data_IF_348066386515
#
_entry.id   IF_348066386515
#
_cell.length_a   1.000
_cell.length_b   1.000
_cell.length_c   1.000
_cell.angle_alpha   90.00
_cell.angle_beta   90.00
_cell.angle_gamma   90.00
#
_symmetry.space_group_name_H-M   'P 1'
#
loop_
_entity.id
_entity.type
_entity.pdbx_description
1 polymer ?
#
# COMPACT_ATOMS: atom_id res chain seq x y z
N UNK A 1 -7.42 13.60 -7.01
CA UNK A 1 -7.17 13.64 -8.82
C UNK A 1 -7.49 12.08 -9.40
N UNK A 2 -7.66 11.93 -10.24
CA UNK A 2 -7.94 10.74 -11.53
C UNK A 2 -7.71 11.21 -12.62
N UNK A 3 -6.54 11.00 -13.27
CA UNK A 3 -6.21 10.96 -14.55
C UNK A 3 -6.73 9.65 -15.49
N UNK A 4 -7.52 9.85 -16.41
CA UNK A 4 -8.65 8.52 -17.09
C UNK A 4 -7.89 8.86 -18.48
N UNK A 5 -6.64 7.63 -18.95
CA UNK A 5 -6.80 7.66 -20.79
C UNK A 5 -8.15 7.18 -21.24
N UNK A 6 -8.63 6.84 -22.27
CA UNK A 6 -9.78 6.37 -22.47
C UNK A 6 -9.95 6.76 -23.78
N UNK A 7 -9.90 5.02 -24.96
CA UNK A 7 -10.29 5.15 -26.24
C UNK A 7 -11.32 5.15 -27.33
N UNK A 8 -11.48 6.24 -27.95
CA UNK A 8 -12.80 6.98 -28.55
C UNK A 8 -12.93 6.77 -29.85
N UNK A 9 -14.01 6.99 -30.37
CA UNK A 9 -14.27 6.81 -31.73
C UNK A 9 -15.19 6.01 -32.44
N UNK A 10 -15.79 5.66 -33.40
CA UNK A 10 -16.50 4.56 -34.07
C UNK A 10 -15.72 3.54 -34.06
N UNK A 11 -16.10 2.32 -33.67
CA UNK A 11 -15.29 1.29 -34.00
C UNK A 11 -15.79 0.05 -33.58
N UNK A 12 -16.10 -0.83 -34.09
CA UNK A 12 -16.80 -2.59 -33.46
C UNK A 12 -15.58 -3.43 -33.52
N UNK A 13 -14.28 -3.42 -34.23
CA UNK A 13 -13.45 -4.55 -34.17
C UNK A 13 -12.46 -4.61 -32.83
N UNK A 14 -11.93 -5.47 -32.77
CA UNK A 14 -10.97 -5.56 -31.69
C UNK A 14 -9.39 -4.94 -32.14
N UNK A 15 -9.11 -4.19 -32.15
CA UNK A 15 -8.26 -3.26 -32.37
C UNK A 15 -7.84 -2.09 -31.44
N UNK A 16 -6.74 -1.22 -31.34
CA UNK A 16 -6.31 0.12 -30.77
C UNK A 16 -7.51 0.92 -31.50
N UNK A 17 -7.74 1.92 -30.05
CA UNK A 17 -8.81 2.68 -30.57
C UNK A 17 -8.42 4.08 -31.31
N UNK A 18 -9.53 4.59 -32.60
CA UNK A 18 -9.01 5.44 -33.76
C UNK A 18 -8.52 7.00 -33.05
N UNK A 19 -9.53 7.18 -31.87
CA UNK A 19 -9.02 8.51 -31.36
C UNK A 19 -8.60 8.39 -29.19
N UNK A 20 -8.19 8.78 -29.12
CA UNK A 20 -8.22 9.29 -27.47
C UNK A 20 -8.17 10.13 -26.40
N UNK A 21 -9.36 10.23 -25.52
CA UNK A 21 -9.79 11.19 -24.89
C UNK A 21 -9.01 10.88 -23.64
N UNK A 22 -8.52 12.13 -23.01
CA UNK A 22 -7.66 12.16 -21.56
C UNK A 22 -8.76 12.98 -20.51
N UNK A 23 -8.99 12.54 -19.89
CA UNK A 23 -10.12 13.14 -18.58
C UNK A 23 -9.17 13.27 -17.20
N UNK A 24 -9.01 14.80 -16.67
CA UNK A 24 -8.40 14.42 -15.23
C UNK A 24 -9.59 15.22 -14.75
N UNK A 25 -10.27 14.56 -13.56
CA UNK A 25 -11.23 14.70 -12.74
C UNK A 25 -10.69 14.91 -11.04
N UNK A 26 -11.31 15.72 -10.23
CA UNK A 26 -11.12 15.94 -9.14
C UNK A 26 -12.24 15.49 -7.81
N UNK A 27 -12.19 14.66 -6.69
CA UNK A 27 -13.08 14.28 -6.50
C UNK A 27 -12.68 14.80 -4.66
N UNK A 28 -13.25 15.31 -3.82
CA UNK A 28 -12.75 15.78 -2.32
C UNK A 28 -13.04 14.25 -1.77
N UNK A 29 -11.96 13.70 -0.67
CA UNK A 29 -11.42 12.46 -0.09
C UNK A 29 -11.30 13.28 1.07
N UNK A 30 -12.17 12.32 2.05
CA UNK A 30 -12.13 12.72 3.66
C UNK A 30 -11.12 11.52 3.85
N UNK A 31 -10.68 11.82 5.79
CA UNK A 31 -9.66 10.73 6.20
C UNK A 31 -10.77 9.42 6.38
N UNK A 32 -10.17 8.47 5.55
CA UNK A 32 -10.67 6.81 6.01
C UNK A 32 -10.81 6.56 6.80
N UNK A 33 -10.33 6.95 7.85
CA UNK A 33 -10.14 6.67 9.55
C UNK A 33 -10.53 7.80 10.74
N UNK A 34 -11.94 7.83 10.53
CA UNK A 34 -12.76 8.78 11.48
C UNK A 34 -12.64 8.68 13.18
N UNK A 35 -12.27 7.61 13.31
CA UNK A 35 -12.20 7.72 14.96
C UNK A 35 -10.79 6.32 14.97
N UNK A 36 -9.55 6.66 14.33
CA UNK A 36 -8.50 5.70 14.52
C UNK A 36 -8.29 4.75 13.09
N UNK A 37 -7.32 4.01 13.08
CA UNK A 37 -6.91 3.46 12.01
C UNK A 37 -7.43 1.91 12.30
N UNK A 38 -8.88 2.04 11.55
CA UNK A 38 -9.37 0.76 11.55
C UNK A 38 -8.50 -0.55 11.34
N UNK A 39 -7.98 -1.39 11.58
CA UNK A 39 -7.51 -2.29 11.24
C UNK A 39 -7.89 -3.33 9.87
N UNK A 40 -7.72 -3.61 8.76
CA UNK A 40 -7.76 -4.63 7.87
C UNK A 40 -7.67 -6.05 8.25
N UNK A 41 -9.33 -6.87 8.30
CA UNK A 41 -9.11 -8.23 8.17
C UNK A 41 -8.94 -8.73 6.76
N UNK A 42 -7.71 -9.66 6.46
CA UNK A 42 -7.60 -9.96 4.79
C UNK A 42 -7.69 -12.01 4.88
N UNK A 43 -8.51 -12.29 3.78
CA UNK A 43 -8.73 -13.72 3.41
C UNK A 43 -7.73 -13.98 2.58
N UNK A 44 -6.63 -15.09 2.65
CA UNK A 44 -6.19 -15.29 1.25
C UNK A 44 -6.87 -16.37 0.57
N UNK A 45 -6.73 -16.18 -1.09
CA UNK A 45 -7.61 -16.93 -1.31
C UNK A 45 -6.77 -17.90 -2.55
N UNK A 46 -6.82 -18.89 -2.60
CA UNK A 46 -6.34 -19.80 -3.87
C UNK A 46 -6.65 -19.58 -4.97
N UNK A 47 -8.32 -20.24 -4.99
CA UNK A 47 -8.91 -20.48 -6.24
C UNK A 47 -8.98 -19.22 -6.85
N UNK A 48 -8.53 -17.69 -6.21
CA UNK A 48 -8.81 -16.40 -7.16
C UNK A 48 -7.48 -15.94 -7.51
N UNK A 49 -6.85 -16.03 -8.76
CA UNK A 49 -5.56 -15.50 -9.19
C UNK A 49 -6.13 -13.80 -9.53
N UNK A 50 -5.58 -12.75 -9.12
CA UNK A 50 -5.55 -11.25 -9.22
C UNK A 50 -4.84 -10.64 -10.59
N UNK A 51 -3.88 -11.52 -11.07
CA UNK A 51 -2.82 -11.31 -12.45
C UNK A 51 -1.96 -12.48 -12.80
N UNK A 52 -1.57 -12.78 -13.74
CA UNK A 52 -0.99 -13.25 -14.32
C UNK A 52 0.44 -12.77 -14.93
N UNK A 53 1.51 -13.46 -15.14
CA UNK A 53 2.72 -12.79 -15.79
C UNK A 53 2.41 -12.93 -16.99
N UNK A 54 3.13 -11.92 -17.57
CA UNK A 54 2.90 -10.99 -18.61
C UNK A 54 1.50 -10.21 -19.09
N UNK A 55 0.38 -10.47 -17.86
CA UNK A 55 -0.71 -9.96 -18.05
C UNK A 55 -1.11 -8.51 -17.46
N UNK A 56 -1.69 -7.62 -18.25
CA UNK A 56 -2.16 -6.78 -18.05
C UNK A 56 -1.93 -5.62 -16.11
N UNK A 57 -2.62 -6.43 -15.47
CA UNK A 57 -2.84 -6.08 -13.66
C UNK A 57 -1.31 -6.17 -12.74
N UNK A 58 -0.31 -5.46 -12.85
CA UNK A 58 0.23 -5.46 -12.15
C UNK A 58 -0.85 -5.45 -10.11
N UNK A 59 -0.11 -6.17 -9.28
CA UNK A 59 -0.78 -5.99 -8.01
C UNK A 59 -0.57 -4.87 -7.41
N UNK A 60 -1.75 -3.81 -6.75
CA UNK A 60 -0.59 -2.96 -5.49
C UNK A 60 -0.95 -3.72 -4.58
N UNK A 61 0.82 -4.32 -4.41
CA UNK A 61 1.30 -5.15 -2.71
C UNK A 61 0.76 -4.71 -2.00
N UNK A 62 0.17 -5.31 -1.12
CA UNK A 62 -0.67 -4.90 0.03
C UNK A 62 0.12 -5.46 1.15
N UNK A 63 1.38 -5.49 1.53
CA UNK A 63 2.21 -6.26 2.72
C UNK A 63 3.27 -5.25 3.14
N UNK A 64 3.90 -4.63 3.94
CA UNK A 64 5.30 -4.37 4.19
C UNK A 64 4.87 -5.21 5.75
N UNK A 65 5.44 -6.34 6.04
CA UNK A 65 6.14 -6.76 6.82
C UNK A 65 7.00 -6.43 8.00
N UNK A 66 7.35 -6.94 9.27
CA UNK A 66 8.39 -6.73 10.00
C UNK A 66 8.60 -8.42 11.10
N UNK A 67 9.31 -8.61 11.11
CA UNK A 67 10.31 -9.58 11.69
C UNK A 67 11.46 -8.87 12.35
N UNK A 68 11.26 -8.14 13.46
CA UNK A 68 12.41 -7.32 14.29
C UNK A 68 12.84 -6.21 13.41
N UNK A 69 13.88 -5.81 12.96
CA UNK A 69 14.15 -4.46 12.44
C UNK A 69 14.25 -4.84 10.80
N UNK A 70 13.64 -6.04 10.26
CA UNK A 70 13.47 -6.28 8.79
C UNK A 70 12.20 -5.66 7.96
N UNK A 71 12.18 -4.83 7.19
CA UNK A 71 10.51 -4.74 6.75
C UNK A 71 10.72 -5.58 5.22
N UNK A 72 9.92 -6.55 4.93
CA UNK A 72 10.03 -7.33 4.05
C UNK A 72 8.61 -6.58 2.88
N UNK A 73 8.85 -6.80 1.55
CA UNK A 73 7.87 -6.36 0.88
C UNK A 73 7.68 -7.29 -0.55
N UNK A 74 6.95 -7.91 -1.08
CA UNK A 74 6.53 -8.42 -2.54
C UNK A 74 7.71 -7.80 -3.51
N UNK A 75 8.44 -8.52 -4.38
CA UNK A 75 9.26 -7.82 -5.29
C UNK A 75 8.10 -7.22 -6.84
N UNK A 76 8.33 -6.24 -7.22
CA UNK A 76 7.69 -5.33 -8.53
C UNK A 76 7.98 -6.58 -9.87
N UNK A 77 8.93 -7.61 -10.16
CA UNK A 77 9.46 -7.91 -11.03
C UNK A 77 8.60 -9.06 -11.79
N UNK A 78 7.16 -8.96 -11.95
CA UNK A 78 6.19 -9.88 -12.41
C UNK A 78 4.64 -9.55 -12.32
N UNK A 79 3.74 -10.11 -10.78
CA UNK A 79 2.40 -9.70 -10.99
C UNK A 79 2.36 -8.51 -10.61
N UNK A 80 3.04 -7.60 -9.53
CA UNK A 80 3.25 -6.36 -8.60
C UNK A 80 3.41 -5.21 -9.56
N UNK A 81 2.55 -4.09 -8.95
CA UNK A 81 2.32 -3.05 -9.34
C UNK A 81 3.55 -2.08 -8.29
N UNK A 82 4.23 -1.60 -9.30
CA UNK A 82 5.29 -0.74 -8.76
C UNK A 82 4.88 0.49 -7.82
N UNK A 83 3.94 0.79 -7.13
CA UNK A 83 3.14 1.86 -6.22
C UNK A 83 4.08 2.65 -6.14
N UNK A 84 3.48 4.12 -6.07
CA UNK A 84 4.18 4.71 -5.46
C UNK A 84 4.62 5.31 -3.82
N UNK A 85 2.75 4.95 -3.46
CA UNK A 85 3.33 4.93 -1.52
C UNK A 85 3.90 3.76 -1.12
N UNK A 86 3.83 2.59 -1.91
CA UNK A 86 5.00 1.55 -1.77
C UNK A 86 6.32 2.41 -1.43
N UNK A 87 7.21 2.82 -2.97
CA UNK A 87 8.19 3.42 -3.04
C UNK A 87 8.37 4.16 -2.42
N UNK A 88 7.55 5.21 -1.48
CA UNK A 88 8.03 6.04 -0.79
C UNK A 88 8.09 5.74 0.87
N UNK A 89 7.28 4.60 1.26
CA UNK A 89 7.46 4.07 2.26
C UNK A 89 8.77 3.39 2.27
N UNK A 90 9.02 2.90 1.65
CA UNK A 90 10.28 1.93 1.37
C UNK A 90 11.91 2.74 1.94
N UNK A 91 11.60 4.09 1.03
CA UNK A 91 12.75 4.97 1.18
C UNK A 91 12.75 5.76 2.40
N UNK A 92 11.29 6.06 2.94
CA UNK A 92 11.64 6.57 4.68
C UNK A 92 11.70 5.80 5.37
N UNK A 93 11.61 4.57 5.53
CA UNK A 93 12.08 3.31 6.14
C UNK A 93 13.21 2.80 6.14
N UNK A 94 14.03 3.16 5.05
CA UNK A 94 15.69 3.26 4.86
C UNK A 94 16.08 4.55 5.70
N UNK A 95 15.62 5.55 4.87
CA UNK A 95 16.15 6.62 5.81
C UNK A 95 16.04 6.71 7.14
N UNK A 96 14.93 6.16 7.88
CA UNK A 96 14.43 5.74 9.52
C UNK A 96 15.84 4.82 9.93
N UNK A 97 16.46 3.96 9.32
CA UNK A 97 17.57 2.74 9.81
C UNK A 97 16.92 1.17 9.64
N UNK A 98 15.87 1.22 9.24
CA UNK A 98 15.19 -0.21 8.93
C UNK A 98 15.99 -1.00 7.49
N UNK A 99 15.83 -1.91 7.82
CA UNK A 99 16.51 -3.23 6.48
C UNK A 99 15.34 -2.84 5.72
N UNK A 100 15.20 -3.01 4.80
CA UNK A 100 13.83 -3.26 3.55
C UNK A 100 14.35 -4.03 2.54
N UNK A 101 13.49 -5.39 2.05
CA UNK A 101 13.91 -6.35 1.49
C UNK A 101 12.81 -6.34 0.20
N UNK A 102 13.08 -6.51 -1.12
CA UNK A 102 12.25 -6.89 -2.07
C UNK A 102 12.33 -8.01 -2.22
N UNK A 103 11.22 -9.24 -1.98
CA UNK A 103 11.52 -10.43 -2.03
C UNK A 103 10.41 -11.36 -2.05
N UNK A 104 10.15 -12.57 -2.76
CA UNK A 104 8.79 -13.59 -2.30
C UNK A 104 8.76 -13.72 -0.80
N UNK A 105 7.41 -13.90 -0.84
CA UNK A 105 7.15 -14.00 0.90
C UNK A 105 6.13 -15.08 0.84
N UNK A 106 6.52 -16.03 1.37
CA UNK A 106 5.43 -17.56 2.20
C UNK A 106 4.32 -17.07 2.79
N UNK A 107 3.33 -17.67 2.75
CA UNK A 107 2.43 -17.26 3.56
C UNK A 107 2.22 -17.97 5.32
N UNK A 108 3.27 -18.70 5.55
CA UNK A 108 3.64 -18.81 6.76
C UNK A 108 4.44 -17.83 7.30
N UNK A 109 5.73 -17.18 6.36
CA UNK A 109 6.17 -15.68 7.44
C UNK A 109 5.18 -15.05 7.13
N UNK A 110 4.46 -14.51 6.32
CA UNK A 110 3.53 -13.40 6.48
C UNK A 110 2.51 -13.53 7.29
N UNK A 111 2.11 -14.64 7.94
CA UNK A 111 1.10 -15.21 9.47
C UNK A 111 1.98 -15.11 10.29
N UNK A 112 3.21 -15.22 10.80
CA UNK A 112 4.75 -15.14 11.82
C UNK A 112 4.59 -13.84 11.80
N UNK A 113 4.39 -12.66 11.23
CA UNK A 113 5.02 -11.43 11.11
C UNK A 113 4.64 -10.73 12.20
N UNK A 114 5.18 -9.80 13.28
CA UNK A 114 4.69 -8.61 14.15
C UNK A 114 3.76 -7.64 13.66
N UNK A 115 3.91 -7.34 12.64
CA UNK A 115 3.31 -6.48 11.99
C UNK A 115 2.83 -6.32 10.76
N UNK A 116 1.70 -6.37 10.07
CA UNK A 116 1.53 -5.93 8.55
C UNK A 116 0.66 -5.23 8.28
N UNK A 117 0.94 -4.05 7.34
CA UNK A 117 0.34 -3.11 6.41
C UNK A 117 -0.14 -3.43 5.09
N UNK A 118 -0.81 -2.86 4.54
CA UNK A 118 -0.84 -2.20 3.35
C UNK A 118 -0.58 -1.18 3.18
N UNK A 119 -0.37 -0.64 1.54
CA UNK A 119 0.42 0.71 1.73
C UNK A 119 -0.86 1.42 -0.07
N UNK A 120 -1.12 2.70 0.08
CA UNK A 120 -1.76 3.04 -0.99
C UNK A 120 -2.07 4.48 -0.70
N UNK A 121 -2.45 5.87 -2.09
CA UNK A 121 -2.98 6.50 -2.02
C UNK A 121 -4.28 7.18 -1.07
N UNK A 122 -5.14 6.04 -1.34
CA UNK A 122 -6.31 6.86 -0.59
C UNK A 122 -5.60 6.04 0.77
N UNK A 123 -5.22 5.57 1.43
CA UNK A 123 -5.28 4.73 3.13
C UNK A 123 -3.95 5.28 3.56
N UNK A 124 -2.59 5.46 2.74
CA UNK A 124 -1.55 5.68 2.60
C UNK A 124 -0.60 4.51 3.84
N UNK A 125 -1.39 4.15 4.87
CA UNK A 125 -0.55 2.98 5.07
C UNK A 125 -1.68 2.11 6.20
N UNK A 126 -2.49 1.16 5.99
CA UNK A 126 -3.49 0.62 6.70
C UNK A 126 -3.21 -0.63 7.27
N UNK A 127 -3.10 -0.71 8.60
CA UNK A 127 -2.93 -1.74 9.42
C UNK A 127 -3.32 -2.70 9.43
N UNK A 128 -3.02 -4.40 9.33
CA UNK A 128 -4.20 -5.13 9.26
C UNK A 128 -4.12 -6.25 10.33
N UNK A 129 -4.86 -6.42 11.09
CA UNK A 129 -5.37 -6.88 12.16
C UNK A 129 -5.33 -8.57 12.61
N UNK A 130 -6.06 -8.94 11.06
CA UNK A 130 -5.54 -10.58 10.77
C UNK A 130 -5.98 -10.48 9.58
N UNK A 131 -5.57 -12.12 9.22
CA UNK A 131 -5.22 -12.51 7.76
C UNK A 131 -5.83 -13.98 8.28
N UNK A 132 -6.81 -14.39 7.47
CA UNK A 132 -7.26 -15.98 7.31
C UNK A 132 -6.58 -16.83 6.24
N UNK A 133 -6.62 -18.13 6.34
CA UNK A 133 -5.83 -19.00 5.10
C UNK A 133 -6.63 -20.26 5.39
N UNK A 134 -6.86 -21.07 4.39
CA UNK A 134 -7.84 -22.49 4.50
C UNK A 134 -8.71 -22.64 5.35
N UNK A 135 -9.50 -21.66 5.94
CA UNK A 135 -10.41 -22.13 6.83
C UNK A 135 -9.94 -22.48 7.91
N UNK A 136 -8.51 -21.93 8.56
CA UNK A 136 -7.86 -21.80 9.63
C UNK A 136 -8.35 -20.77 10.22
N UNK A 137 -8.36 -20.93 11.88
CA UNK A 137 -8.54 -19.72 12.58
C UNK A 137 -7.71 -18.55 12.30
N UNK A 138 -8.13 -17.14 12.51
CA UNK A 138 -7.38 -16.20 11.68
C UNK A 138 -6.27 -15.86 12.49
N UNK A 139 -5.06 -15.51 11.76
CA UNK A 139 -3.46 -14.75 12.58
C UNK A 139 -3.77 -13.74 12.85
N UNK A 140 -3.89 -13.22 14.06
CA UNK A 140 -4.02 -11.98 14.40
C UNK A 140 -2.35 -11.03 14.89
N UNK A 141 -2.71 -10.24 14.40
CA UNK A 141 -1.35 -9.31 14.23
C UNK A 141 -1.64 -8.41 15.84
N UNK A 142 -0.74 -8.27 16.34
CA UNK A 142 -0.07 -6.96 17.26
C UNK A 142 -1.03 -5.43 16.60
N UNK A 143 -2.27 -5.26 17.04
CA UNK A 143 -2.18 -3.72 16.97
C UNK A 143 -1.99 -2.62 18.34
N UNK A 144 -0.99 -2.48 18.47
CA UNK A 144 -1.03 -1.51 19.21
C UNK A 144 -2.00 -0.66 19.48
N UNK A 145 -2.75 -0.79 20.03
CA UNK A 145 -3.88 0.06 20.24
C UNK A 145 -3.34 1.92 19.87
N UNK A 146 -4.08 2.58 19.31
CA UNK A 146 -3.68 3.52 18.88
C UNK A 146 -4.06 4.89 20.30
N UNK A 147 -4.66 4.20 21.17
CA UNK A 147 -4.72 5.41 22.06
C UNK A 147 -3.65 4.99 23.50
N UNK A 148 -2.98 4.06 23.51
CA UNK A 148 -1.95 4.26 24.88
C UNK A 148 -1.29 5.46 24.84
N UNK A 149 -1.59 5.95 25.86
CA UNK A 149 -1.06 7.51 26.09
C UNK A 149 0.53 7.67 26.27
N UNK A 150 0.94 6.40 26.52
CA UNK A 150 2.97 6.26 26.07
C UNK A 150 3.48 5.20 26.07
N UNK A 151 3.98 4.58 25.18
CA UNK A 151 4.52 3.26 25.14
C UNK A 151 4.68 2.68 23.41
N UNK A 152 5.78 2.86 22.91
CA UNK A 152 6.38 2.40 21.72
C UNK A 152 5.43 2.43 20.47
N UNK A 153 5.39 3.48 19.71
CA UNK A 153 4.65 3.68 18.43
C UNK A 153 4.95 2.23 17.37
N UNK A 154 4.35 1.77 16.41
CA UNK A 154 3.96 0.90 15.90
C UNK A 154 5.24 1.25 14.77
N UNK A 155 5.76 0.77 13.61
CA UNK A 155 6.58 0.92 12.79
C UNK A 155 5.34 1.02 11.94
N UNK A 156 4.18 0.52 11.35
CA UNK A 156 3.36 1.82 10.48
C UNK A 156 2.86 3.07 10.99
N UNK A 157 3.00 2.91 12.64
CA UNK A 157 2.67 4.65 12.77
C UNK A 157 3.53 5.37 12.26
N UNK A 158 4.58 4.92 12.77
CA UNK A 158 6.04 5.94 12.45
C UNK A 158 6.23 6.38 10.82
N UNK A 159 6.21 5.37 9.96
CA UNK A 159 5.97 5.47 8.49
C UNK A 159 4.89 6.07 7.92
N UNK A 160 3.22 5.96 8.65
CA UNK A 160 2.46 6.63 8.16
C UNK A 160 2.93 8.01 8.45
N UNK A 161 2.91 8.34 9.69
CA UNK A 161 3.62 9.97 10.51
C UNK A 161 4.42 10.33 9.77
N UNK A 162 5.58 10.17 8.91
CA UNK A 162 6.34 10.73 8.27
C UNK A 162 5.72 10.84 7.07
N UNK A 163 5.50 9.81 6.26
CA UNK A 163 4.66 10.21 4.70
C UNK A 163 3.68 11.36 4.64
N UNK A 164 2.52 11.10 5.79
CA UNK A 164 1.68 12.55 6.12
C UNK A 164 2.12 13.58 6.58
N UNK A 165 3.07 13.59 6.90
CA UNK A 165 3.52 14.82 7.69
C UNK A 165 4.03 15.28 6.25
N UNK A 166 5.21 14.71 5.59
CA UNK A 166 5.66 15.27 4.52
C UNK A 166 4.65 15.83 3.39
N UNK A 167 3.78 15.20 3.18
CA UNK A 167 2.22 15.33 2.02
C UNK A 167 1.45 16.66 3.00
N UNK A 168 1.25 17.16 4.17
CA UNK A 168 0.87 18.19 4.47
C UNK A 168 1.87 19.51 5.00
N UNK A 169 3.04 19.13 4.50
CA UNK A 169 3.74 19.96 4.56
C UNK A 169 4.52 20.03 5.98
N UNK A 170 3.96 19.80 7.21
CA UNK A 170 4.43 19.44 8.36
C UNK A 170 6.05 19.20 8.77
N UNK A 171 6.49 18.27 7.59
CA UNK A 171 7.35 17.51 7.75
C UNK A 171 8.69 17.96 6.99
N UNK A 172 9.71 18.26 6.47
CA UNK A 172 10.61 18.89 5.33
C UNK A 172 10.45 17.71 5.00
N UNK A 173 10.20 17.84 3.25
CA UNK A 173 10.69 17.04 2.38
C UNK A 173 12.38 17.06 1.57
N UNK A 174 13.20 16.45 2.25
CA UNK A 174 14.38 15.76 1.39
C UNK A 174 14.38 15.44 0.15
N UNK A 175 13.16 14.83 -0.07
CA UNK A 175 13.35 13.83 -1.76
C UNK A 175 12.27 14.43 -2.76
N UNK A 176 11.97 16.14 -2.08
CA UNK A 176 11.56 17.26 -3.37
C UNK A 176 10.20 16.61 -4.35
N UNK A 177 9.39 15.35 -3.23
CA UNK A 177 8.30 14.79 -3.80
C UNK A 177 7.08 15.86 -3.62
N UNK A 178 7.10 16.91 -3.14
CA UNK A 178 5.90 17.67 -2.84
C UNK A 178 6.39 18.84 -4.07
N UNK A 179 5.03 19.46 -4.78
CA UNK A 179 5.06 20.58 -5.69
C UNK A 179 3.91 21.26 -4.74
N UNK A 180 4.40 22.54 -4.85
CA UNK A 180 3.24 23.62 -4.58
C UNK A 180 2.60 24.27 -5.93
N UNK A 181 1.16 24.19 -6.07
CA UNK A 181 -0.11 24.05 -6.38
C UNK A 181 -0.43 25.77 -6.35
N UNK A 182 -0.74 26.54 -6.98
CA UNK A 182 -0.60 28.20 -7.19
C UNK A 182 -1.91 27.98 -7.74
#
# INVERSE_FOLDING_TARGET
MRPLPMGTGAMLGVAPAPEYTFLIYASPVGNYFKEGLAPLNLLIEDDYVRASRGGPGGVKAISNYTPGDVISTPATNGTILPGITRKSIIDIARDSGYKVEECDIPVEELVGADEVFCTGTAVVVAPVGSITYKDKRPAKFKLTELNSKWGAQSVFQKLYTALVGIQMGLIEDKKGWTIEIN
#
